data_IF_001781622360
#
_entry.id   IF_001781622360
#
_cell.length_a   1.000
_cell.length_b   1.000
_cell.length_c   1.000
_cell.angle_alpha   90.00
_cell.angle_beta   90.00
_cell.angle_gamma   90.00
#
_symmetry.space_group_name_H-M   'P 1'
#
loop_
_entity.id
_entity.type
_entity.pdbx_description
1 polymer ?
#
# COMPACT_ATOMS: atom_id res chain seq x y z
N UNK A 1 9.98 1.18 8.17
CA UNK A 1 8.90 1.07 7.45
C UNK A 1 8.23 2.65 7.28
N UNK A 2 7.81 3.03 6.54
CA UNK A 2 7.67 4.61 6.51
C UNK A 2 6.04 4.62 5.90
N UNK A 3 5.00 5.15 5.98
CA UNK A 3 3.80 5.32 5.64
C UNK A 3 3.71 6.86 5.33
N UNK A 4 3.32 7.41 3.75
CA UNK A 4 3.22 8.96 3.26
C UNK A 4 2.15 8.70 2.47
N UNK A 5 1.07 9.85 2.57
CA UNK A 5 0.70 10.78 1.51
C UNK A 5 1.10 11.04 0.27
N UNK A 6 0.66 10.48 -0.70
CA UNK A 6 1.14 10.98 -1.84
C UNK A 6 0.34 12.19 -2.70
N UNK A 7 -0.82 12.11 -2.24
CA UNK A 7 -2.20 12.82 -2.63
C UNK A 7 -3.54 12.62 -2.84
N UNK A 8 -4.37 13.44 -2.79
CA UNK A 8 -5.69 12.87 -2.66
C UNK A 8 -6.36 11.55 -1.29
N UNK A 9 -6.54 10.80 -2.06
CA UNK A 9 -6.27 9.08 -1.24
C UNK A 9 -5.78 7.97 -1.59
N UNK A 10 -4.55 8.43 -1.96
CA UNK A 10 -3.17 7.82 -2.47
C UNK A 10 -1.96 7.73 -1.61
N UNK A 11 -1.84 6.60 -1.08
CA UNK A 11 -0.20 5.92 0.12
C UNK A 11 0.19 5.39 -0.36
N UNK A 12 1.70 5.65 0.46
CA UNK A 12 2.73 4.55 -0.30
C UNK A 12 3.44 4.21 1.38
N UNK A 13 3.58 2.83 1.24
CA UNK A 13 3.95 2.07 1.99
C UNK A 13 5.92 1.81 1.62
N UNK A 14 6.51 2.27 2.63
CA UNK A 14 7.97 2.31 2.09
C UNK A 14 8.57 0.97 3.02
N UNK A 15 9.18 -0.27 2.91
CA UNK A 15 9.45 -1.63 3.76
C UNK A 15 11.43 -1.29 3.18
N UNK A 16 12.19 -0.92 4.30
CA UNK A 16 13.57 -0.99 3.64
C UNK A 16 13.85 -3.11 4.18
N UNK A 17 15.18 -3.15 3.48
CA UNK A 17 15.74 -4.32 3.94
C UNK A 17 14.49 -5.41 4.45
N UNK A 18 13.46 -5.75 3.28
CA UNK A 18 12.68 -6.51 3.31
C UNK A 18 12.65 -7.40 2.20
N UNK A 19 12.04 -8.76 2.49
CA UNK A 19 11.57 -9.06 1.26
C UNK A 19 10.42 -9.58 0.73
N UNK A 20 10.61 -10.08 -0.52
CA UNK A 20 9.13 -10.16 -0.95
C UNK A 20 7.77 -10.54 -0.81
N UNK A 21 8.31 -11.43 -0.35
CA UNK A 21 7.26 -12.37 1.12
C UNK A 21 6.98 -11.63 2.06
N UNK A 22 7.55 -11.01 2.87
CA UNK A 22 6.98 -10.37 3.89
C UNK A 22 6.36 -8.47 3.80
N UNK A 23 6.66 -8.27 1.91
CA UNK A 23 6.02 -7.28 1.68
C UNK A 23 4.66 -7.76 1.31
N UNK A 24 4.58 -8.73 0.00
CA UNK A 24 3.27 -9.54 0.03
C UNK A 24 2.22 -9.64 1.37
N UNK A 25 2.91 -10.46 2.30
CA UNK A 25 2.10 -10.41 3.85
C UNK A 25 1.65 -9.23 3.92
N UNK A 26 2.89 -7.85 3.73
CA UNK A 26 1.92 -6.31 4.46
C UNK A 26 1.17 -6.50 3.83
N UNK A 27 1.10 -6.50 2.84
CA UNK A 27 0.17 -5.62 1.76
C UNK A 27 -1.48 -6.67 2.10
N UNK A 28 -1.24 -8.01 1.99
CA UNK A 28 -2.51 -9.16 2.01
C UNK A 28 -3.19 -8.50 4.03
N UNK A 29 -2.30 -8.10 4.29
CA UNK A 29 -3.00 -8.04 5.69
C UNK A 29 -3.36 -6.42 5.71
N UNK A 30 -3.32 -5.37 5.32
CA UNK A 30 -3.59 -4.29 4.63
C UNK A 30 -4.96 -4.33 4.52
N UNK A 31 -5.28 -4.52 3.14
CA UNK A 31 -6.15 -5.27 2.22
C UNK A 31 -7.42 -5.69 2.98
N UNK A 32 -6.81 -6.94 4.05
CA UNK A 32 -7.92 -7.58 5.01
C UNK A 32 -8.62 -6.93 5.92
N UNK A 33 -7.44 -6.15 6.41
CA UNK A 33 -8.17 -5.02 7.49
C UNK A 33 -9.19 -4.02 6.60
N UNK A 34 -8.70 -3.30 5.73
CA UNK A 34 -9.84 -2.68 4.57
C UNK A 34 -11.39 -3.20 4.51
N UNK A 35 -11.13 -4.40 3.98
CA UNK A 35 -12.36 -5.32 4.00
C UNK A 35 -13.57 -5.09 5.25
N UNK A 36 -13.04 -4.67 6.15
CA UNK A 36 -14.00 -4.26 7.40
C UNK A 36 -14.29 -3.00 7.27
N UNK A 37 -16.21 -2.10 7.02
CA UNK A 37 -16.14 -1.43 7.05
C UNK A 37 -16.26 -0.36 7.90
N UNK A 38 -15.78 0.76 7.48
CA UNK A 38 -15.58 2.35 8.51
C UNK A 38 -17.11 2.44 8.95
N UNK A 39 -17.17 3.09 10.17
CA UNK A 39 -18.23 3.34 10.74
C UNK A 39 -18.12 4.79 10.76
N UNK A 40 -18.59 5.99 10.17
CA UNK A 40 -19.35 7.07 10.15
C UNK A 40 -20.61 7.85 10.71
N UNK A 41 -20.40 8.17 11.80
CA UNK A 41 -21.58 8.29 12.77
C UNK A 41 -22.55 7.22 12.58
N UNK A 42 -23.50 6.49 12.03
CA UNK A 42 -24.69 5.64 12.45
C UNK A 42 -24.36 4.56 10.85
N UNK A 43 -23.81 5.33 9.93
CA UNK A 43 -23.54 4.43 9.27
C UNK A 43 -22.27 3.63 9.06
N UNK A 44 -22.30 2.53 8.36
CA UNK A 44 -21.17 1.49 7.91
C UNK A 44 -21.11 1.68 6.46
N UNK A 45 -19.97 2.57 6.28
CA UNK A 45 -19.06 2.67 4.50
C UNK A 45 -18.05 1.76 4.32
N UNK A 46 -18.50 0.92 3.58
CA UNK A 46 -17.25 -0.21 2.65
C UNK A 46 -16.50 0.73 2.03
N UNK A 47 -15.03 0.46 2.41
CA UNK A 47 -14.07 1.47 1.55
C UNK A 47 -13.07 -0.25 0.74
N UNK A 48 -13.14 -0.36 -0.22
CA UNK A 48 -12.43 -0.60 -1.17
C UNK A 48 -10.54 -0.41 -1.22
N UNK A 49 -9.95 -0.92 -1.46
CA UNK A 49 -7.92 -0.53 -1.73
C UNK A 49 -7.69 -1.63 -2.47
N UNK A 50 -6.66 -0.97 -3.31
CA UNK A 50 -6.24 -1.26 -4.09
C UNK A 50 -4.72 -1.41 -4.23
N UNK A 51 -4.15 -2.58 -4.13
CA UNK A 51 -2.16 -2.11 -3.60
C UNK A 51 -1.30 -2.94 -4.61
N UNK A 52 -0.60 -1.94 -5.57
CA UNK A 52 0.61 -2.64 -6.52
C UNK A 52 1.60 -2.65 -5.56
N UNK A 53 2.73 -3.40 -5.61
CA UNK A 53 4.23 -3.17 -5.34
C UNK A 53 5.28 -3.33 -6.55
N UNK A 54 6.27 -2.29 -5.79
CA UNK A 54 7.80 -2.41 -6.87
C UNK A 54 8.72 -2.66 -5.82
N UNK A 55 9.65 -3.28 -6.32
CA UNK A 55 11.50 -3.50 -5.26
C UNK A 55 12.11 -2.76 -6.03
N UNK A 56 13.26 -2.04 -5.02
CA UNK A 56 14.09 -1.66 -5.41
C UNK A 56 14.89 -2.82 -5.59
N UNK A 57 16.40 -2.93 -6.18
CA UNK A 57 16.24 -2.05 -7.21
C UNK A 57 15.86 -2.64 -8.66
N UNK A 58 15.23 -3.70 -8.87
CA UNK A 58 14.81 -4.82 -9.44
C UNK A 58 13.58 -4.27 -10.52
N UNK A 59 12.63 -3.48 -9.99
CA UNK A 59 11.96 -2.38 -10.42
C UNK A 59 12.24 -1.14 -10.70
N UNK A 60 12.78 -0.81 -10.40
CA UNK A 60 13.90 0.47 -10.76
C UNK A 60 14.71 1.03 -9.44
N UNK A 61 15.17 1.79 -10.13
CA UNK A 61 16.57 2.28 -9.15
C UNK A 61 16.13 4.17 -8.61
N UNK A 62 15.25 4.94 -9.13
CA UNK A 62 14.50 6.13 -8.56
C UNK A 62 12.99 5.97 -7.76
N UNK A 63 12.82 6.93 -7.45
CA UNK A 63 11.34 6.68 -6.46
C UNK A 63 10.36 7.04 -7.72
N UNK A 64 10.82 7.61 -8.69
CA UNK A 64 9.49 7.92 -9.54
C UNK A 64 9.41 6.29 -10.26
N UNK A 65 10.20 5.74 -10.66
CA UNK A 65 10.23 4.56 -11.51
C UNK A 65 9.67 3.50 -10.36
N UNK A 66 9.69 3.73 -9.41
CA UNK A 66 9.31 2.71 -8.73
C UNK A 66 7.59 2.42 -8.10
N UNK A 67 6.85 4.41 -7.97
CA UNK A 67 5.92 4.63 -7.54
C UNK A 67 5.34 3.80 -8.97
N UNK A 68 5.76 4.42 -10.17
CA UNK A 68 4.96 4.06 -11.57
C UNK A 68 4.64 2.34 -11.42
N UNK A 69 5.66 1.91 -11.47
CA UNK A 69 5.90 0.00 -11.14
C UNK A 69 4.87 -0.58 -10.23
N UNK A 70 4.70 0.29 -9.05
CA UNK A 70 3.76 -0.10 -7.93
C UNK A 70 1.87 0.45 -8.37
N UNK A 71 2.10 1.26 -8.71
CA UNK A 71 0.36 1.87 -9.48
C UNK A 71 -0.05 0.82 -10.53
#
# INVERSE_FOLDING_TARGET
DTLVRLGGDEFAIMLPNTNREYAMMVGENIARLMDKPFQIDQQLIPVGISIGMARYPDDGTSADILIQHAD
#
